data_IF_559650266686
#
_entry.id   IF_559650266686
#
_cell.length_a   1.000
_cell.length_b   1.000
_cell.length_c   1.000
_cell.angle_alpha   90.00
_cell.angle_beta   90.00
_cell.angle_gamma   90.00
#
_symmetry.space_group_name_H-M   'P 1'
#
loop_
_entity.id
_entity.type
_entity.pdbx_description
1 polymer ?
#
# COMPACT_ATOMS: atom_id res chain seq x y z
N UNK A 1 -11.51 11.12 1.53
CA UNK A 1 -10.68 9.88 1.60
C UNK A 1 -9.16 9.83 1.62
N UNK A 2 -8.44 8.62 2.61
CA UNK A 2 -7.23 8.62 2.80
C UNK A 2 -6.83 7.31 2.07
N UNK A 3 -5.91 7.93 0.98
CA UNK A 3 -5.05 7.21 -0.10
C UNK A 3 -3.24 6.87 0.49
N UNK A 4 -3.29 6.00 0.95
CA UNK A 4 -1.66 4.93 1.90
C UNK A 4 -0.63 4.93 1.02
N UNK A 5 -0.88 4.74 -0.76
CA UNK A 5 -0.20 4.22 -1.42
C UNK A 5 -0.42 4.94 -2.52
N UNK A 6 1.06 6.04 -3.12
CA UNK A 6 0.49 6.53 -4.68
C UNK A 6 1.85 7.14 -5.23
N UNK A 7 1.80 7.15 -6.33
CA UNK A 7 3.43 7.21 -6.94
C UNK A 7 3.23 8.66 -7.97
N UNK A 8 2.20 9.86 -7.22
CA UNK A 8 2.79 11.13 -7.26
C UNK A 8 3.78 12.17 -7.73
N UNK A 9 4.95 12.06 -6.78
CA UNK A 9 6.00 12.70 -6.74
C UNK A 9 6.12 12.52 -8.29
N UNK A 10 6.85 13.75 -9.05
CA UNK A 10 7.54 14.15 -10.34
C UNK A 10 8.73 13.86 -10.14
N UNK A 11 9.34 12.50 -11.21
CA UNK A 11 10.24 11.88 -12.28
C UNK A 11 11.19 11.22 -10.96
N UNK A 12 10.54 11.00 -9.93
CA UNK A 12 11.29 10.17 -8.77
C UNK A 12 11.12 8.47 -9.06
N UNK A 13 10.09 8.19 -9.76
CA UNK A 13 10.43 6.60 -9.82
C UNK A 13 9.24 6.70 -11.48
N UNK A 14 8.72 5.40 -11.59
CA UNK A 14 7.64 4.92 -12.85
C UNK A 14 6.31 5.59 -12.21
N UNK A 15 5.73 6.05 -11.60
CA UNK A 15 4.79 7.17 -11.11
C UNK A 15 4.61 8.25 -11.82
N UNK A 16 4.75 9.17 -12.18
CA UNK A 16 4.86 10.91 -12.79
C UNK A 16 6.01 11.02 -13.50
N UNK A 17 5.77 11.45 -14.66
CA UNK A 17 7.32 11.46 -15.05
C UNK A 17 7.51 13.43 -15.02
N UNK A 18 6.24 14.02 -14.85
CA UNK A 18 6.74 15.52 -14.63
C UNK A 18 5.90 16.09 -13.58
N UNK A 19 6.11 17.13 -13.41
CA UNK A 19 4.98 17.87 -12.29
C UNK A 19 3.30 18.19 -12.88
N UNK A 20 3.29 18.36 -13.96
CA UNK A 20 2.27 18.36 -14.96
C UNK A 20 1.65 17.18 -15.07
N UNK A 21 1.99 16.34 -15.02
CA UNK A 21 1.93 14.84 -14.62
C UNK A 21 1.05 14.23 -13.53
N UNK A 22 1.96 14.78 -12.63
CA UNK A 22 1.57 14.71 -10.76
C UNK A 22 0.17 15.76 -10.83
N UNK A 23 0.07 17.03 -11.25
CA UNK A 23 -1.46 17.92 -11.09
C UNK A 23 -2.38 17.26 -11.40
N UNK A 24 -2.19 16.89 -12.88
CA UNK A 24 -3.25 15.84 -13.42
C UNK A 24 -3.58 14.35 -12.46
N UNK A 25 -2.75 13.69 -11.98
CA UNK A 25 -3.00 12.53 -11.11
C UNK A 25 -3.43 13.31 -10.09
N UNK A 26 -3.37 14.22 -9.26
CA UNK A 26 -3.54 14.97 -7.77
C UNK A 26 -5.40 14.98 -7.80
N UNK A 27 -5.41 16.00 -9.54
CA UNK A 27 -6.80 16.19 -9.56
C UNK A 27 -7.47 14.94 -10.08
N UNK A 28 -7.34 14.09 -10.59
CA UNK A 28 -7.69 12.49 -10.76
C UNK A 28 -7.91 12.35 -9.33
N UNK A 29 -7.32 12.49 -8.02
CA UNK A 29 -7.36 11.61 -6.89
C UNK A 29 -8.27 12.28 -6.08
N UNK A 30 -9.01 13.90 -6.61
CA UNK A 30 -9.65 14.69 -5.67
C UNK A 30 -10.83 14.16 -6.44
N UNK A 31 -11.07 14.08 -7.81
CA UNK A 31 -12.35 13.68 -8.10
C UNK A 31 -12.68 12.12 -7.98
N UNK A 32 -11.73 11.17 -7.85
CA UNK A 32 -11.77 10.00 -6.57
C UNK A 32 -12.30 10.08 -5.38
N UNK A 33 -12.33 11.51 -4.99
CA UNK A 33 -12.62 11.85 -3.28
C UNK A 33 -11.54 11.21 -2.65
N UNK A 34 -10.27 11.96 -2.74
CA UNK A 34 -9.47 11.55 -2.19
C UNK A 34 -9.00 12.73 -1.74
N UNK A 35 -8.84 13.24 -0.31
CA UNK A 35 -8.51 14.47 0.61
C UNK A 35 -7.13 14.39 0.60
N UNK A 36 -6.41 13.13 1.41
CA UNK A 36 -5.54 13.15 1.97
C UNK A 36 -4.50 12.09 1.16
N UNK A 37 -3.19 12.08 0.73
CA UNK A 37 -2.02 11.45 0.16
C UNK A 37 -0.98 11.14 0.66
N UNK A 38 -0.57 9.64 1.24
CA UNK A 38 1.12 9.34 1.51
C UNK A 38 1.36 9.22 0.67
N UNK A 39 2.59 9.74 -0.11
CA UNK A 39 3.22 9.26 -1.44
C UNK A 39 4.67 8.29 -0.83
N UNK A 40 4.35 7.45 -1.76
CA UNK A 40 4.82 6.47 -1.64
C UNK A 40 5.99 5.72 -2.65
N UNK A 41 6.59 7.15 -3.16
CA UNK A 41 7.78 6.38 -4.54
C UNK A 41 8.72 5.29 -4.00
N UNK A 42 9.08 4.42 -4.86
CA UNK A 42 9.68 3.35 -4.95
C UNK A 42 11.16 3.63 -4.18
N UNK A 43 11.29 2.68 -3.46
CA UNK A 43 12.86 2.60 -2.33
C UNK A 43 13.39 1.31 -2.80
N UNK A 44 14.96 1.61 -2.79
CA UNK A 44 15.72 0.14 -2.98
C UNK A 44 15.11 -1.12 -3.45
N UNK A 45 14.37 -0.78 -4.44
CA UNK A 45 13.73 -2.00 -5.41
C UNK A 45 14.67 -2.42 -6.19
N UNK A 46 16.12 -2.27 -6.15
CA UNK A 46 17.32 -2.28 -7.05
C UNK A 46 16.84 -1.71 -8.50
N UNK A 47 16.28 -0.85 -8.66
CA UNK A 47 16.39 0.36 -9.95
C UNK A 47 16.08 1.98 -9.17
N UNK A 48 15.31 2.23 -8.43
CA UNK A 48 14.98 3.53 -7.56
C UNK A 48 15.64 3.41 -6.12
N UNK A 49 16.42 4.65 -6.20
CA UNK A 49 17.11 5.11 -4.52
C UNK A 49 16.83 6.18 -4.41
N UNK A 50 15.38 6.45 -3.78
CA UNK A 50 15.10 7.78 -3.16
C UNK A 50 15.36 8.11 -1.61
N UNK A 51 16.31 8.73 -1.26
CA UNK A 51 16.48 8.69 0.04
C UNK A 51 15.34 9.77 0.91
N UNK A 52 14.98 9.48 1.96
CA UNK A 52 14.59 10.15 2.79
C UNK A 52 13.98 11.36 2.58
N UNK A 53 15.35 12.14 3.03
CA UNK A 53 15.64 13.60 3.00
C UNK A 53 15.30 14.10 1.41
N UNK A 54 15.00 13.56 0.54
CA UNK A 54 14.84 14.10 -1.18
C UNK A 54 13.12 14.17 -0.65
N UNK A 55 13.12 12.85 -0.65
CA UNK A 55 11.54 12.60 -0.29
C UNK A 55 10.65 13.56 0.13
N UNK A 56 11.08 14.01 1.45
CA UNK A 56 10.20 14.79 2.46
C UNK A 56 10.71 16.59 1.32
N UNK A 57 11.64 16.62 1.17
CA UNK A 57 11.35 18.19 0.41
C UNK A 57 10.90 18.08 -0.79
N UNK A 58 10.74 16.81 -1.86
CA UNK A 58 10.30 16.77 -2.89
C UNK A 58 8.30 17.09 -2.46
N UNK A 59 8.07 16.38 -1.23
CA UNK A 59 6.57 16.28 -0.70
C UNK A 59 6.19 17.71 -0.57
N UNK A 60 7.57 18.27 0.15
CA UNK A 60 6.59 19.91 0.33
C UNK A 60 7.25 21.31 -0.70
N UNK A 61 7.56 20.36 -1.32
CA UNK A 61 7.99 21.54 -3.14
C UNK A 61 6.69 21.15 -3.56
N UNK A 62 5.90 20.03 -3.46
CA UNK A 62 4.37 19.56 -4.83
C UNK A 62 3.20 20.10 -3.83
N UNK A 63 3.05 20.19 -2.50
CA UNK A 63 1.81 20.83 -1.89
C UNK A 63 2.58 22.22 -2.19
N UNK A 64 3.31 22.76 -2.05
CA UNK A 64 3.15 24.26 -2.89
C UNK A 64 2.68 24.57 -4.02
N UNK A 65 3.04 23.78 -5.01
CA UNK A 65 2.62 23.11 -6.16
C UNK A 65 0.93 23.08 -6.39
N UNK A 66 0.64 22.11 -5.51
CA UNK A 66 -0.97 22.09 -4.95
C UNK A 66 -2.01 22.78 -4.82
N UNK A 67 -1.17 23.80 -3.77
CA UNK A 67 -1.57 24.97 -3.35
C UNK A 67 -2.05 26.05 -3.91
N UNK A 68 -0.70 26.56 -5.05
CA UNK A 68 -0.58 27.26 -6.24
C UNK A 68 -1.69 26.99 -7.40
N UNK A 69 -1.76 25.91 -7.68
CA UNK A 69 -2.98 25.68 -8.50
C UNK A 69 -4.40 25.20 -7.77
N UNK A 70 -4.56 25.46 -6.40
CA UNK A 70 -5.96 25.04 -5.53
C UNK A 70 -6.25 23.33 -5.92
N UNK A 71 -5.12 22.85 -6.03
CA UNK A 71 -6.17 21.26 -5.87
C UNK A 71 -5.90 20.88 -4.49
N UNK A 72 -7.60 20.76 -3.86
CA UNK A 72 -7.49 20.66 -2.60
C UNK A 72 -7.11 19.14 -2.25
N UNK A 73 -5.94 18.70 -2.40
CA UNK A 73 -5.64 17.37 -1.90
C UNK A 73 -4.08 18.02 -0.84
N UNK A 74 -4.24 17.52 0.26
CA UNK A 74 -2.67 17.08 1.59
C UNK A 74 -2.29 16.18 0.88
N UNK A 75 -0.65 15.93 1.00
CA UNK A 75 0.55 15.21 0.77
C UNK A 75 1.41 15.13 2.26
N UNK A 76 1.74 13.81 2.31
CA UNK A 76 2.88 13.13 3.27
C UNK A 76 3.61 12.51 2.67
N UNK A 77 4.95 12.81 3.15
CA UNK A 77 5.80 11.85 2.69
C UNK A 77 5.89 10.53 3.08
N UNK A 78 6.08 9.38 2.16
CA UNK A 78 6.20 8.01 2.62
C UNK A 78 7.59 7.30 1.71
N UNK A 79 7.21 6.14 1.77
CA UNK A 79 8.08 5.34 1.10
C UNK A 79 7.44 4.02 0.47
N UNK A 80 7.07 3.15 -0.51
CA UNK A 80 7.08 2.01 -0.98
C UNK A 80 8.60 1.67 -0.93
N UNK A 81 9.23 0.76 0.67
CA UNK A 81 10.86 0.17 0.04
C UNK A 81 10.12 -1.35 0.13
N UNK A 82 10.87 -2.12 -0.75
CA UNK A 82 11.17 -3.25 -1.25
C UNK A 82 12.05 -3.57 -0.30
N UNK A 83 11.36 -5.54 0.26
CA UNK A 83 12.26 -6.12 0.97
C UNK A 83 13.71 -6.42 0.91
N UNK A 84 14.95 -5.99 1.34
CA UNK A 84 16.41 -6.71 1.01
C UNK A 84 16.86 -6.58 2.46
N UNK A 85 18.44 -6.96 1.75
CA UNK A 85 19.50 -7.36 3.17
C UNK A 85 19.69 -6.17 3.59
N UNK A 86 19.78 -4.91 3.24
CA UNK A 86 20.37 -3.34 3.63
C UNK A 86 19.11 -3.09 3.98
N UNK A 87 18.10 -3.17 4.45
CA UNK A 87 16.59 -2.43 5.23
C UNK A 87 17.03 -2.59 6.37
N UNK A 88 17.28 -2.90 7.32
CA UNK A 88 18.03 -2.90 8.71
C UNK A 88 18.56 -1.84 8.79
N UNK A 89 20.16 -1.85 7.82
CA UNK A 89 20.52 -0.66 7.74
C UNK A 89 20.45 0.47 7.27
N UNK A 90 19.57 0.42 6.50
CA UNK A 90 19.24 1.79 6.12
C UNK A 90 18.06 2.25 7.10
N UNK A 91 17.46 1.38 7.89
CA UNK A 91 16.66 1.97 9.54
C UNK A 91 17.52 2.53 10.44
N UNK A 92 18.66 1.81 10.65
CA UNK A 92 19.78 2.29 11.36
C UNK A 92 20.22 3.49 10.92
N UNK A 93 20.46 4.15 9.94
CA UNK A 93 20.96 5.17 9.03
C UNK A 93 19.79 6.61 9.17
N UNK A 94 18.35 6.23 9.38
CA UNK A 94 17.62 6.92 9.15
C UNK A 94 17.20 7.66 7.92
N UNK A 95 17.07 6.65 7.15
CA UNK A 95 16.77 6.76 5.58
C UNK A 95 15.63 6.00 4.98
N UNK A 96 14.89 5.90 6.08
CA UNK A 96 13.25 5.48 5.43
C UNK A 96 12.54 6.15 6.12
N UNK A 97 11.41 6.10 5.15
CA UNK A 97 10.10 6.39 5.57
C UNK A 97 8.99 6.18 5.85
N UNK A 98 8.34 5.95 6.53
CA UNK A 98 7.47 5.49 7.18
C UNK A 98 5.86 6.06 6.59
N UNK A 99 4.55 5.30 7.01
CA UNK A 99 3.13 5.86 6.50
C UNK A 99 2.68 6.65 7.64
N UNK A 100 3.51 7.29 8.63
CA UNK A 100 3.46 8.18 9.69
C UNK A 100 4.56 8.65 10.62
N UNK A 101 4.52 9.70 11.36
CA UNK A 101 5.73 10.85 11.53
C UNK A 101 6.51 9.81 12.82
N UNK A 102 5.37 8.65 13.86
CA UNK A 102 6.03 8.29 14.63
C UNK A 102 7.13 6.64 14.19
N UNK A 103 6.70 6.87 13.19
CA UNK A 103 8.42 5.53 12.58
C UNK A 103 7.67 3.89 12.98
N UNK A 104 6.09 3.80 12.68
CA UNK A 104 5.35 2.77 12.95
C UNK A 104 4.80 1.97 12.24
N UNK A 105 4.38 2.32 10.88
CA UNK A 105 3.52 1.33 9.89
C UNK A 105 5.01 1.56 8.53
N UNK A 106 5.41 0.58 7.84
CA UNK A 106 6.31 0.63 7.07
C UNK A 106 5.17 -0.08 6.15
N UNK A 107 5.42 0.45 4.56
CA UNK A 107 4.67 -0.09 3.58
C UNK A 107 6.00 -0.89 3.06
N UNK A 108 6.04 -2.10 2.97
CA UNK A 108 6.77 -3.08 2.68
C UNK A 108 6.27 -4.21 1.57
N UNK A 109 7.10 -3.74 0.51
CA UNK A 109 6.57 -4.55 -0.78
C UNK A 109 7.49 -5.89 -1.09
N UNK A 110 7.03 -6.85 -1.77
CA UNK A 110 7.65 -8.39 -2.20
C UNK A 110 8.15 -8.16 -3.66
N UNK A 111 9.03 -8.63 -4.09
CA UNK A 111 9.80 -8.75 -5.35
C UNK A 111 8.34 -10.00 -6.19
N UNK A 112 7.83 -9.32 -7.32
CA UNK A 112 6.56 -9.43 -7.83
C UNK A 112 5.84 -11.13 -7.53
N UNK A 113 6.96 -11.78 -8.09
CA UNK A 113 7.11 -13.50 -7.88
C UNK A 113 7.47 -14.05 -7.04
N UNK A 114 7.64 -13.55 -5.95
CA UNK A 114 8.62 -14.37 -5.30
C UNK A 114 8.44 -13.68 -3.45
N UNK A 115 8.39 -14.63 -2.44
CA UNK A 115 8.62 -13.84 -0.93
C UNK A 115 9.65 -14.52 -0.55
N UNK A 116 10.80 -13.91 0.06
CA UNK A 116 12.11 -13.98 0.49
C UNK A 116 12.48 -14.61 1.32
N UNK A 117 13.23 -15.88 1.09
CA UNK A 117 13.41 -16.83 2.74
C UNK A 117 13.63 -16.31 3.71
N UNK A 118 14.08 -15.51 3.85
CA UNK A 118 14.86 -14.14 4.68
C UNK A 118 13.56 -13.72 4.89
N UNK A 119 12.21 -13.73 5.12
CA UNK A 119 11.24 -12.36 5.36
C UNK A 119 10.89 -13.03 6.66
N UNK A 120 10.74 -14.07 7.18
CA UNK A 120 10.65 -14.31 8.09
C UNK A 120 11.33 -13.54 9.56
N UNK A 121 12.89 -13.71 9.26
CA UNK A 121 13.88 -13.20 9.72
C UNK A 121 13.62 -11.58 9.61
N UNK A 122 13.39 -10.36 8.97
CA UNK A 122 13.34 -9.45 8.63
C UNK A 122 12.20 -8.82 9.33
N UNK A 123 11.25 -9.80 9.00
CA UNK A 123 10.03 -9.31 9.94
C UNK A 123 9.92 -9.08 11.04
N UNK A 124 10.90 -10.55 11.99
CA UNK A 124 11.14 -10.57 13.16
C UNK A 124 11.93 -9.19 13.86
N UNK A 125 12.49 -8.73 13.31
CA UNK A 125 13.63 -7.58 13.31
C UNK A 125 13.20 -5.95 13.55
N UNK A 126 12.14 -6.07 12.20
CA UNK A 126 11.14 -5.03 12.26
C UNK A 126 10.74 -4.67 13.25
N UNK A 127 9.39 -5.77 13.78
CA UNK A 127 8.67 -5.98 15.29
C UNK A 127 9.81 -5.85 16.09
N UNK A 128 10.98 -6.53 16.30
CA UNK A 128 11.69 -5.67 17.73
C UNK A 128 11.68 -4.43 17.65
N UNK A 129 11.69 -4.06 16.56
CA UNK A 129 12.20 -2.33 16.81
C UNK A 129 10.68 -1.42 16.99
N UNK A 130 9.65 -2.17 17.03
CA UNK A 130 8.48 -1.46 17.16
C UNK A 130 7.74 -1.16 15.94
N UNK A 131 8.33 -2.02 14.85
CA UNK A 131 7.78 -0.96 13.58
C UNK A 131 7.07 -2.68 12.92
N UNK A 132 5.55 -2.04 12.33
CA UNK A 132 4.51 -3.04 12.05
C UNK A 132 4.23 -2.87 10.71
N UNK A 133 5.20 -3.86 9.75
CA UNK A 133 5.32 -3.90 8.07
C UNK A 133 3.54 -4.15 7.29
N UNK A 134 3.25 -2.88 6.71
CA UNK A 134 2.03 -2.91 5.82
C UNK A 134 2.66 -3.72 4.80
N UNK A 135 1.77 -5.20 4.64
CA UNK A 135 2.62 -6.23 3.04
C UNK A 135 1.59 -5.17 1.95
N UNK A 136 2.22 -4.36 1.14
CA UNK A 136 1.54 -3.76 -0.09
C UNK A 136 0.99 -4.57 -1.27
N UNK A 137 0.11 -4.42 -1.29
CA UNK A 137 -0.39 -5.28 -2.53
C UNK A 137 0.01 -6.73 -2.46
N UNK A 138 -0.49 -7.41 -1.62
CA UNK A 138 0.02 -8.89 -1.85
C UNK A 138 -1.09 -9.91 -2.53
N UNK A 139 -2.10 -9.45 -3.09
CA UNK A 139 -2.81 -9.69 -4.18
C UNK A 139 -2.34 -9.70 -5.36
N UNK A 140 -1.62 -9.43 -5.73
CA UNK A 140 -0.11 -9.00 -7.14
C UNK A 140 0.41 -9.84 -7.13
N UNK A 141 1.28 -10.22 -6.18
CA UNK A 141 2.50 -11.41 -5.49
C UNK A 141 1.72 -12.75 -6.08
N UNK A 142 2.87 -13.01 -7.04
CA UNK A 142 2.24 -14.67 -7.77
C UNK A 142 2.41 -15.40 -6.64
N UNK A 143 3.73 -15.35 -6.07
CA UNK A 143 4.22 -16.76 -4.63
C UNK A 143 2.99 -16.54 -3.70
N UNK A 144 2.46 -15.63 -3.30
CA UNK A 144 1.32 -15.44 -2.30
C UNK A 144 -0.37 -15.72 -2.80
N UNK A 145 -0.58 -15.42 -4.47
CA UNK A 145 -1.58 -16.10 -4.92
C UNK A 145 -1.38 -17.71 -5.07
N UNK A 146 -0.59 -18.42 -5.22
CA UNK A 146 -0.02 -19.70 -5.08
C UNK A 146 -0.40 -20.30 -4.06
N UNK A 147 -0.01 -19.87 -2.90
CA UNK A 147 0.14 -20.51 -1.37
C UNK A 147 0.10 -19.10 -0.82
N UNK A 148 -1.48 -18.82 0.01
CA UNK A 148 -2.12 -18.22 0.13
C UNK A 148 -1.77 -17.75 2.08
N UNK A 149 -1.43 -19.25 2.31
CA UNK A 149 -0.90 -18.96 3.99
C UNK A 149 0.07 -18.35 4.02
N UNK A 150 1.01 -18.36 3.05
CA UNK A 150 2.53 -17.53 3.46
C UNK A 150 1.70 -16.07 3.93
N UNK A 151 0.95 -15.26 3.58
CA UNK A 151 0.15 -13.84 4.02
C UNK A 151 -0.33 -14.02 5.42
N UNK A 152 -1.00 -15.51 5.42
CA UNK A 152 -1.89 -15.70 6.99
C UNK A 152 -1.06 -15.82 7.97
N UNK A 153 0.31 -16.22 7.41
CA UNK A 153 1.14 -16.60 8.65
C UNK A 153 2.23 -14.96 8.46
N UNK A 154 2.18 -14.18 7.84
CA UNK A 154 2.83 -12.89 8.35
C UNK A 154 1.56 -11.70 9.13
N UNK A 155 0.57 -11.89 8.88
CA UNK A 155 -0.57 -11.55 9.43
C UNK A 155 -0.49 -11.82 10.97
N UNK A 156 -0.64 -12.93 11.01
CA UNK A 156 -0.43 -14.12 12.56
C UNK A 156 0.63 -13.45 13.31
N UNK A 157 1.67 -12.95 12.73
CA UNK A 157 2.96 -12.54 13.43
C UNK A 157 3.06 -10.79 13.57
N UNK A 158 1.81 -10.04 12.89
CA UNK A 158 1.01 -8.96 13.47
C UNK A 158 1.76 -7.96 12.29
N UNK A 159 1.66 -8.85 11.35
CA UNK A 159 1.93 -7.47 10.24
C UNK A 159 0.30 -6.72 8.98
N UNK A 160 0.25 -6.34 8.33
CA UNK A 160 -0.68 -5.96 8.05
C UNK A 160 -1.09 -5.85 6.34
N UNK A 161 -2.17 -5.55 5.83
CA UNK A 161 -1.91 -5.96 4.50
C UNK A 161 -2.73 -4.70 3.35
N UNK A 162 -2.19 -4.30 2.68
CA UNK A 162 -2.87 -3.37 2.17
C UNK A 162 -3.38 -3.53 0.90
N UNK A 163 -4.59 -3.59 0.45
CA UNK A 163 -4.64 -3.72 -1.09
C UNK A 163 -5.28 -3.26 -2.47
N UNK A 164 -4.90 -3.22 -3.37
CA UNK A 164 -5.23 -2.14 -4.36
C UNK A 164 -6.05 -1.54 -4.60
N UNK A 165 -6.87 -0.86 -4.74
CA UNK A 165 -8.39 -0.49 -4.99
C UNK A 165 -8.82 -1.34 -6.42
N UNK A 166 -8.26 -0.81 -7.57
CA UNK A 166 -7.99 -1.26 -8.96
C UNK A 166 -7.79 -2.99 -8.93
N UNK A 167 -7.06 -3.58 -8.45
CA UNK A 167 -7.31 -4.92 -7.77
C UNK A 167 -8.56 -5.62 -7.96
N UNK A 168 -9.07 -4.97 -6.55
CA UNK A 168 -10.80 -5.37 -6.46
C UNK A 168 -11.47 -4.97 -7.11
N UNK A 169 -11.59 -3.90 -8.10
CA UNK A 169 -12.48 -3.78 -9.17
C UNK A 169 -12.46 -4.15 -10.09
N UNK A 170 -11.44 -4.84 -10.80
CA UNK A 170 -10.95 -6.03 -11.68
C UNK A 170 -9.89 -5.79 -12.48
N UNK A 171 -9.32 -4.37 -12.44
CA UNK A 171 -8.49 -4.04 -13.37
C UNK A 171 -7.31 -4.52 -13.59
N UNK A 172 -6.90 -4.91 -13.19
CA UNK A 172 -5.76 -6.61 -13.36
C UNK A 172 -6.19 -7.94 -13.59
N UNK A 173 -7.19 -7.89 -14.03
CA UNK A 173 -8.18 -9.00 -14.52
C UNK A 173 -8.32 -9.93 -13.58
N UNK A 174 -9.43 -10.88 -13.92
CA UNK A 174 -9.99 -11.82 -12.91
C UNK A 174 -9.56 -12.27 -11.79
N UNK A 175 -8.29 -13.07 -11.93
CA UNK A 175 -7.89 -14.13 -11.33
C UNK A 175 -7.36 -13.01 -10.21
N UNK A 176 -6.74 -11.44 -9.55
CA UNK A 176 -6.26 -10.92 -9.08
C UNK A 176 -7.40 -9.90 -8.58
N UNK A 177 -8.75 -9.76 -9.37
CA UNK A 177 -10.26 -9.66 -8.37
C UNK A 177 -10.24 -10.48 -7.09
N UNK A 178 -10.59 -11.70 -7.96
CA UNK A 178 -11.00 -12.70 -7.13
C UNK A 178 -10.72 -13.03 -5.99
N UNK A 179 -9.09 -12.87 -5.93
CA UNK A 179 -8.25 -13.27 -5.07
C UNK A 179 -8.01 -11.88 -3.53
N UNK A 180 -8.25 -10.95 -4.43
CA UNK A 180 -8.62 -9.48 -3.35
C UNK A 180 -9.63 -9.51 -2.96
N UNK A 181 -10.85 -10.10 -3.66
CA UNK A 181 -12.06 -10.87 -2.71
C UNK A 181 -12.18 -11.56 -1.70
N UNK A 182 -10.84 -12.45 -1.73
CA UNK A 182 -10.83 -14.27 -0.97
C UNK A 182 -10.01 -12.96 0.54
N UNK A 183 -9.15 -12.38 0.12
CA UNK A 183 -8.65 -12.00 1.45
C UNK A 183 -9.24 -10.59 2.10
N UNK A 184 -10.19 -10.14 1.47
CA UNK A 184 -10.81 -9.47 2.41
C UNK A 184 -12.14 -10.06 2.85
N UNK A 185 -12.54 -11.14 2.50
CA UNK A 185 -13.64 -11.81 2.84
C UNK A 185 -12.66 -12.72 4.30
N UNK A 186 -11.58 -13.09 4.08
CA UNK A 186 -10.94 -13.76 5.09
C UNK A 186 -10.45 -13.33 5.93
N UNK A 187 -10.70 -11.81 6.45
CA UNK A 187 -10.19 -10.64 7.05
C UNK A 187 -8.64 -10.26 6.69
N UNK A 188 -8.21 -10.87 6.08
CA UNK A 188 -6.81 -10.32 5.73
C UNK A 188 -6.33 -9.80 5.09
N UNK A 189 -7.25 -8.20 4.64
CA UNK A 189 -7.25 -7.06 4.21
C UNK A 189 -7.49 -6.12 5.04
N UNK A 190 -6.80 -5.34 5.79
CA UNK A 190 -6.40 -3.93 6.28
C UNK A 190 -7.36 -2.57 5.83
N UNK A 191 -6.84 -2.60 4.92
CA UNK A 191 -7.02 -0.70 4.03
C UNK A 191 -6.78 -1.37 2.53
N UNK A 192 -7.81 -0.44 1.57
CA UNK A 192 -7.30 -0.06 0.28
C UNK A 192 -6.25 1.35 0.36
N UNK A 193 -5.45 1.04 -1.11
CA UNK A 193 -5.10 2.40 -1.96
C UNK A 193 -4.85 2.58 -3.34
N UNK A 194 -4.89 3.24 -3.60
CA UNK A 194 -5.29 3.77 -5.31
C UNK A 194 -4.03 2.73 -5.67
N UNK A 195 -2.77 2.56 -5.25
CA UNK A 195 -1.46 2.30 -6.12
C UNK A 195 -1.45 2.77 -7.09
N UNK A 196 -1.92 4.07 -7.41
CA UNK A 196 -1.95 4.90 -9.03
C UNK A 196 -0.46 5.34 -9.31
N UNK A 197 -0.04 5.58 -11.20
CA UNK A 197 0.76 5.44 -11.94
C UNK A 197 0.09 6.36 -12.53
N UNK A 198 0.74 7.04 -13.57
CA UNK A 198 0.59 7.41 -15.28
C UNK A 198 1.18 6.34 -16.24
N UNK A 199 0.35 4.99 -16.05
CA UNK A 199 0.40 3.73 -16.78
C UNK A 199 -1.19 3.58 -17.25
N UNK A 200 -1.37 2.53 -17.67
CA UNK A 200 -2.25 1.88 -18.27
C UNK A 200 -2.54 1.00 -17.17
N UNK A 201 -4.20 0.52 -17.00
CA UNK A 201 -4.86 0.18 -15.57
C UNK A 201 -4.63 0.31 -14.41
N UNK A 202 -3.71 1.74 -14.04
CA UNK A 202 -3.05 2.43 -12.83
C UNK A 202 -3.94 3.37 -12.37
N UNK A 203 -5.11 3.44 -13.09
CA UNK A 203 -5.88 4.66 -12.47
C UNK A 203 -6.99 4.63 -11.22
N UNK A 204 -6.95 5.71 -10.79
CA UNK A 204 -7.51 5.80 -9.08
C UNK A 204 -9.14 5.12 -9.52
N UNK A 205 -9.47 4.01 -8.55
CA UNK A 205 -10.83 3.59 -8.25
C UNK A 205 -11.64 3.02 -7.15
N UNK A 206 -10.53 4.19 -5.78
CA UNK A 206 -11.10 4.17 -4.13
C UNK A 206 -12.35 4.57 -4.33
N UNK A 207 -13.23 5.06 -5.13
CA UNK A 207 -14.65 5.54 -4.93
C UNK A 207 -15.25 4.12 -5.07
N UNK A 208 -15.00 3.53 -6.60
CA UNK A 208 -15.43 2.48 -6.74
C UNK A 208 -15.42 1.03 -5.84
N UNK A 209 -13.70 1.23 -5.42
CA UNK A 209 -13.33 0.25 -4.30
C UNK A 209 -14.51 0.01 -3.59
N UNK A 210 -14.91 1.48 -2.78
CA UNK A 210 -15.35 1.48 -1.13
C UNK A 210 -17.39 1.21 -1.72
N UNK A 211 -17.53 1.26 -2.97
CA UNK A 211 -18.92 1.47 -3.24
C UNK A 211 -19.13 -0.38 -3.66
N UNK A 212 -18.28 -1.03 -3.99
CA UNK A 212 -18.24 -2.49 -4.13
C UNK A 212 -18.39 -2.94 -2.80
N UNK A 213 -17.13 -2.80 -1.81
CA UNK A 213 -17.30 -3.00 -0.66
C UNK A 213 -18.52 -2.96 0.20
N UNK A 214 -19.29 -1.75 -0.06
CA UNK A 214 -20.48 -1.58 0.74
C UNK A 214 -21.70 -2.76 0.47
N UNK A 215 -21.28 -2.55 -0.72
CA UNK A 215 -22.47 -3.75 -1.47
C UNK A 215 -22.26 -5.06 -1.12
N UNK A 216 -21.42 -5.50 -1.34
CA UNK A 216 -20.90 -6.95 -0.76
C UNK A 216 -20.27 -7.29 0.82
N UNK A 217 -20.06 -6.58 1.67
CA UNK A 217 -19.90 -6.69 2.55
C UNK A 217 -20.37 -5.99 3.87
N UNK A 218 -21.15 -4.86 3.25
CA UNK A 218 -21.60 -3.64 4.14
C UNK A 218 -20.78 -2.92 4.83
N UNK A 219 -21.14 -1.50 5.18
CA UNK A 219 -21.04 -0.30 6.05
C UNK A 219 -19.87 -0.50 6.76
N UNK A 220 -20.35 -1.22 7.87
CA UNK A 220 -19.20 -1.71 8.64
C UNK A 220 -17.88 -1.86 8.09
N UNK A 221 -17.43 -2.77 7.40
CA UNK A 221 -16.79 -3.21 6.08
C UNK A 221 -15.39 -1.61 6.00
N UNK A 222 -16.39 -0.96 5.36
CA UNK A 222 -15.82 0.50 4.71
C UNK A 222 -15.51 1.24 5.55
N UNK A 223 -16.34 1.50 6.93
CA UNK A 223 -15.93 2.14 8.33
C UNK A 223 -15.07 1.81 8.60
N UNK A 224 -14.74 0.59 8.77
CA UNK A 224 -13.05 0.16 9.03
C UNK A 224 -12.01 0.52 8.48
N UNK A 225 -12.33 0.10 6.87
CA UNK A 225 -11.31 0.33 6.18
C UNK A 225 -10.66 1.89 6.05
N UNK A 226 -11.77 2.70 6.05
CA UNK A 226 -11.36 4.19 6.57
C UNK A 226 -10.76 4.65 7.54
N UNK A 227 -10.99 3.68 8.71
CA UNK A 227 -10.87 4.15 9.79
C UNK A 227 -9.02 3.36 10.02
N UNK A 228 -9.14 2.50 9.60
CA UNK A 228 -8.06 1.57 9.59
C UNK A 228 -7.20 2.80 8.76
N UNK A 229 -7.06 3.17 7.33
CA UNK A 229 -6.10 3.80 6.71
C UNK A 229 -5.85 5.81 7.75
N UNK A 230 -6.79 6.17 8.60
CA UNK A 230 -6.75 6.99 9.32
C UNK A 230 -6.02 6.90 10.84
N UNK A 231 -5.83 5.93 11.03
CA UNK A 231 -5.14 5.36 12.17
C UNK A 231 -3.86 4.85 12.04
N UNK A 232 -3.61 4.37 10.14
CA UNK A 232 -2.17 4.13 10.09
C UNK A 232 -1.11 5.49 9.75
N UNK A 233 -1.85 6.51 9.72
CA UNK A 233 -1.12 7.80 9.26
C UNK A 233 -1.30 8.90 10.09
N UNK A 234 -1.69 8.33 11.66
CA UNK A 234 -1.75 9.05 12.69
C UNK A 234 -0.43 8.30 13.73
N UNK A 235 0.07 7.25 12.99
CA UNK A 235 0.44 6.08 14.29
C UNK A 235 -0.38 5.73 15.50
N UNK A 236 -1.47 5.77 15.11
CA UNK A 236 -2.70 5.27 16.25
C UNK A 236 -3.05 3.30 15.72
N UNK A 237 -2.82 3.05 17.53
CA UNK A 237 -3.28 1.53 17.19
C UNK A 237 -4.29 0.86 16.61
N UNK A 238 -4.18 -0.59 15.62
CA UNK A 238 -4.91 -0.39 15.11
C UNK A 238 -5.26 -2.24 15.32
N UNK A 239 -6.84 -2.62 15.90
CA UNK A 239 -6.88 -3.58 16.20
C UNK A 239 -6.74 -4.90 15.49
N UNK A 240 -6.26 -5.95 15.50
CA UNK A 240 -6.11 -6.51 14.65
C UNK A 240 -7.51 -7.34 13.62
N UNK A 241 -7.81 -7.82 12.20
CA UNK A 241 -9.12 -8.43 12.42
C UNK A 241 -9.19 -9.84 12.55
N UNK A 242 -10.40 -10.46 12.86
CA UNK A 242 -10.60 -12.23 12.84
C UNK A 242 -10.11 -12.36 11.29
N UNK A 243 -8.84 -13.20 11.07
CA UNK A 243 -8.79 -13.75 9.90
C UNK A 243 -8.59 -15.21 10.05
N UNK A 244 -9.26 -15.45 8.60
CA UNK A 244 -8.98 -17.08 8.48
C UNK A 244 -7.79 -17.44 7.46
N UNK A 245 -7.74 -18.99 7.33
CA UNK A 245 -7.16 -19.15 5.89
C UNK A 245 -8.15 -19.40 4.86
N UNK A 246 -7.89 -18.98 3.65
CA UNK A 246 -7.97 -18.76 2.41
C UNK A 246 -7.99 -20.78 2.26
N UNK A 247 -9.11 -21.41 2.39
CA UNK A 247 -9.51 -22.84 2.08
C UNK A 247 -8.79 -23.01 0.31
N UNK A 248 -8.02 -23.72 0.07
CA UNK A 248 -7.71 -23.89 -1.35
C UNK A 248 -8.66 -25.17 -1.44
N UNK A 249 -9.08 -25.18 -2.44
CA UNK A 249 -10.10 -26.68 -2.74
C UNK A 249 -8.85 -26.97 -3.80
N UNK A 250 -8.38 -27.93 -3.21
CA UNK A 250 -7.47 -28.90 -4.26
C UNK A 250 -8.41 -29.61 -5.17
N UNK A 251 -8.51 -29.07 -6.43
CA UNK A 251 -9.16 -30.34 -7.05
C UNK A 251 -7.85 -31.24 -7.32
N UNK A 252 -8.47 -32.57 -6.15
CA UNK A 252 -7.89 -33.84 -6.27
C UNK A 252 -8.71 -34.21 -7.89
N UNK A 253 -8.03 -34.13 -8.71
CA UNK A 253 -7.64 -34.65 -9.95
C UNK A 253 -7.80 -36.15 -9.40
N UNK A 254 -8.63 -37.29 -9.70
CA UNK A 254 -8.34 -38.76 -9.75
C UNK A 254 -7.72 -38.75 -11.12
#
# INVERSE_FOLDING_TARGET
MIDLHCHLLPGVDDGSKSMDISLKLANDAVRDGIDYALLTPHHMNGIYLNHKKVVIKQTQDFQVELDRHKIPLKVFPGQEVRINGDLLTALDQDDILFADEGGRYLMLEFPDDDVPSYTSTMIYELMQRGIIPIIVHPERNTKIMKKPDILYRLLNRGCLSQITAGSYVGAFGYKVQKFSKQLIQTGQAYVFASDAHDLPNRKYEMTNAFVKMNHEFGNDYVSRFNENAKRIINGDNILPNNFSEIKTHLFRLF
#
